data_IF_686984551300
#
_entry.id   IF_686984551300
#
_cell.length_a   1.000
_cell.length_b   1.000
_cell.length_c   1.000
_cell.angle_alpha   90.00
_cell.angle_beta   90.00
_cell.angle_gamma   90.00
#
_symmetry.space_group_name_H-M   'P 1'
#
loop_
_entity.id
_entity.type
_entity.pdbx_description
1 polymer ?
#
# COMPACT_ATOMS: atom_id res chain seq x y z
N UNK A 1 5.95 -45.11 3.96
CA UNK A 1 5.49 -43.76 2.64
C UNK A 1 4.77 -42.52 2.89
N UNK A 2 5.60 -41.81 3.97
CA UNK A 2 4.76 -40.26 4.73
C UNK A 2 5.62 -38.97 4.76
N UNK A 3 6.85 -39.26 4.76
CA UNK A 3 7.25 -38.40 4.73
C UNK A 3 7.85 -37.77 3.92
N UNK A 4 7.89 -38.57 2.56
CA UNK A 4 7.61 -38.28 1.49
C UNK A 4 6.50 -37.10 0.94
N UNK A 5 5.36 -37.18 1.11
CA UNK A 5 4.26 -36.73 0.82
C UNK A 5 4.06 -35.11 1.78
N UNK A 6 4.52 -34.98 3.00
CA UNK A 6 5.01 -33.63 4.00
C UNK A 6 5.71 -32.89 3.18
N UNK A 7 7.18 -33.86 2.64
CA UNK A 7 7.68 -33.11 2.13
C UNK A 7 7.71 -32.23 0.98
N UNK A 8 6.67 -32.91 -0.07
CA UNK A 8 5.91 -31.89 -1.52
C UNK A 8 5.20 -31.33 -0.99
N UNK A 9 4.37 -31.53 -0.02
CA UNK A 9 3.32 -30.74 0.80
C UNK A 9 3.90 -29.14 0.96
N UNK A 10 5.35 -28.96 1.74
CA UNK A 10 5.54 -28.11 2.42
C UNK A 10 6.72 -27.28 0.92
N UNK A 11 6.93 -28.21 -0.04
CA UNK A 11 7.38 -27.39 -1.22
C UNK A 11 6.55 -26.61 -1.86
N UNK A 12 5.38 -26.61 -1.76
CA UNK A 12 4.25 -26.11 -2.67
C UNK A 12 3.82 -25.05 -2.51
N UNK A 13 4.30 -24.85 -0.61
CA UNK A 13 4.07 -23.57 -0.02
C UNK A 13 5.79 -22.61 0.17
N UNK A 14 6.87 -22.82 -0.17
CA UNK A 14 8.11 -22.15 -0.59
C UNK A 14 7.62 -21.25 -1.74
N UNK A 15 7.10 -21.34 -2.23
CA UNK A 15 7.15 -19.64 -3.58
C UNK A 15 6.12 -19.06 -2.99
N UNK A 16 5.56 -19.41 -2.04
CA UNK A 16 4.07 -18.42 -1.01
C UNK A 16 4.41 -17.87 0.34
N UNK A 17 5.83 -18.39 0.78
CA UNK A 17 6.63 -17.83 2.07
C UNK A 17 6.90 -16.62 1.87
N UNK A 18 7.35 -16.33 0.64
CA UNK A 18 8.48 -14.43 0.38
C UNK A 18 7.25 -13.88 0.22
N UNK A 19 6.36 -13.95 -0.24
CA UNK A 19 4.67 -13.15 -0.08
C UNK A 19 4.45 -13.09 0.93
N UNK A 20 4.14 -14.17 1.77
CA UNK A 20 3.85 -13.66 3.13
C UNK A 20 4.74 -12.65 3.96
N UNK A 21 5.81 -12.55 3.97
CA UNK A 21 6.88 -11.61 4.20
C UNK A 21 6.80 -10.51 4.32
N UNK A 22 6.58 -10.30 2.66
CA UNK A 22 6.13 -8.83 2.04
C UNK A 22 5.23 -8.54 2.02
N UNK A 23 3.95 -9.21 2.41
CA UNK A 23 2.56 -8.91 2.57
C UNK A 23 2.71 -8.17 4.21
N UNK A 24 3.25 -8.32 5.11
CA UNK A 24 2.95 -7.79 6.68
C UNK A 24 3.26 -6.93 6.85
N UNK A 25 4.46 -5.93 5.80
CA UNK A 25 5.10 -4.73 5.79
C UNK A 25 4.59 -4.37 4.46
N UNK A 26 3.88 -2.92 4.87
CA UNK A 26 2.94 -2.33 4.57
C UNK A 26 4.06 -0.94 4.58
N UNK A 27 5.27 -1.25 3.70
CA UNK A 27 6.11 -0.66 3.50
C UNK A 27 6.34 0.97 2.96
N UNK A 28 6.35 1.96 3.97
CA UNK A 28 6.22 3.84 3.08
C UNK A 28 7.39 4.34 3.16
N UNK A 29 7.20 5.16 2.27
CA UNK A 29 8.40 6.56 3.28
C UNK A 29 8.92 6.44 4.40
N UNK A 30 7.82 6.25 5.13
CA UNK A 30 7.45 7.02 6.42
C UNK A 30 8.02 5.93 7.52
N UNK A 31 8.19 4.56 6.88
CA UNK A 31 8.72 3.59 7.50
C UNK A 31 10.23 3.79 7.46
N UNK A 32 10.84 4.32 6.21
CA UNK A 32 12.29 4.22 6.33
C UNK A 32 12.85 4.90 7.26
N UNK A 33 14.53 4.57 7.39
CA UNK A 33 15.63 5.29 8.40
C UNK A 33 15.49 6.82 7.83
N UNK A 34 15.98 7.70 9.06
CA UNK A 34 15.78 9.25 8.88
C UNK A 34 16.66 9.46 7.39
N UNK A 35 18.06 9.16 7.07
CA UNK A 35 18.90 9.36 6.89
C UNK A 35 18.50 9.11 4.96
N UNK A 36 17.92 7.66 5.20
CA UNK A 36 16.79 7.27 3.73
C UNK A 36 16.33 8.72 3.30
N UNK A 37 15.02 8.82 4.10
CA UNK A 37 13.93 9.77 4.57
C UNK A 37 14.64 11.41 3.64
N UNK A 38 15.48 11.98 3.94
CA UNK A 38 16.34 12.91 3.70
C UNK A 38 17.03 13.07 2.47
N UNK A 39 17.51 11.52 2.07
CA UNK A 39 17.91 11.64 0.25
C UNK A 39 17.10 11.90 -0.26
N UNK A 40 15.76 10.77 0.10
CA UNK A 40 14.36 11.00 -0.67
C UNK A 40 13.86 12.48 -0.81
N UNK A 41 13.82 12.97 -0.24
CA UNK A 41 13.30 14.68 0.13
C UNK A 41 14.33 15.82 -0.49
N UNK A 42 15.37 14.93 -0.65
CA UNK A 42 16.70 15.83 -1.99
C UNK A 42 15.93 15.68 -3.31
N UNK A 43 15.88 14.14 -3.00
CA UNK A 43 15.26 13.63 -4.90
C UNK A 43 14.58 14.31 -4.96
N UNK A 44 13.31 14.43 -4.33
CA UNK A 44 11.74 14.95 -4.72
C UNK A 44 11.77 16.30 -4.84
N UNK A 45 13.06 17.01 -4.61
CA UNK A 45 13.24 18.77 -4.52
C UNK A 45 13.70 18.99 -5.65
N UNK A 46 14.43 18.20 -6.08
CA UNK A 46 16.00 18.18 -7.12
C UNK A 46 15.33 17.55 -8.57
N UNK A 47 14.49 16.88 -8.64
CA UNK A 47 14.04 15.77 -9.64
C UNK A 47 13.50 17.00 -10.51
N UNK A 48 13.57 16.76 -11.89
CA UNK A 48 12.71 17.28 -13.33
C UNK A 48 12.04 15.58 -13.90
N UNK A 49 10.80 16.14 -14.30
CA UNK A 49 10.40 14.97 -15.15
C UNK A 49 11.35 14.57 -16.38
N UNK A 50 11.84 13.89 -16.66
CA UNK A 50 12.98 13.52 -17.40
C UNK A 50 12.05 12.63 -18.80
N UNK A 51 12.58 12.87 -19.99
CA UNK A 51 11.63 12.71 -21.22
C UNK A 51 12.24 11.33 -21.99
N UNK A 52 13.08 11.01 -21.54
CA UNK A 52 13.73 9.93 -21.89
C UNK A 52 13.54 8.92 -21.22
N UNK A 53 13.72 7.54 -22.35
CA UNK A 53 13.17 6.44 -21.69
C UNK A 53 14.25 6.00 -20.72
N UNK A 54 15.43 5.71 -20.54
CA UNK A 54 16.31 5.13 -19.54
C UNK A 54 16.35 5.74 -18.19
N UNK A 55 16.38 7.20 -18.65
CA UNK A 55 15.61 8.29 -17.51
C UNK A 55 14.60 7.74 -16.53
N UNK A 56 13.65 8.06 -17.47
CA UNK A 56 12.25 7.71 -16.94
C UNK A 56 12.36 6.32 -15.69
N UNK A 57 13.36 5.18 -16.82
CA UNK A 57 13.09 3.81 -16.30
C UNK A 57 14.20 4.31 -14.67
N UNK A 58 15.23 5.13 -14.78
CA UNK A 58 15.98 5.18 -13.41
C UNK A 58 15.10 5.79 -12.52
N UNK A 59 14.56 6.70 -12.89
CA UNK A 59 13.41 7.65 -11.75
C UNK A 59 12.82 6.86 -11.01
N UNK A 60 11.68 5.96 -11.77
CA UNK A 60 11.43 5.01 -11.55
C UNK A 60 11.64 4.10 -10.79
N UNK A 61 12.82 3.04 -10.94
CA UNK A 61 13.74 2.61 -9.80
C UNK A 61 14.16 3.30 -8.80
N UNK A 62 14.15 4.77 -8.52
CA UNK A 62 14.38 5.69 -7.49
C UNK A 62 12.87 5.47 -6.56
N UNK A 63 12.25 5.91 -7.50
CA UNK A 63 11.11 6.17 -7.04
C UNK A 63 10.35 4.75 -6.21
N UNK A 64 10.71 3.38 -6.52
CA UNK A 64 10.52 2.53 -5.97
C UNK A 64 10.84 2.29 -4.84
N UNK A 65 12.38 2.33 -4.57
CA UNK A 65 13.39 2.13 -3.27
C UNK A 65 12.87 2.69 -2.44
N UNK A 66 12.73 4.42 -2.92
CA UNK A 66 12.31 5.37 -1.55
C UNK A 66 10.65 5.01 -1.32
N UNK A 67 9.92 3.85 -1.84
CA UNK A 67 8.40 4.07 -1.46
C UNK A 67 7.81 4.99 -1.55
N UNK A 68 7.53 5.56 -2.38
CA UNK A 68 7.11 7.22 -2.76
C UNK A 68 6.48 7.08 -3.92
N UNK A 69 4.65 7.94 -4.71
CA UNK A 69 4.47 7.69 -5.53
C UNK A 69 5.18 7.85 -6.95
N UNK A 70 4.90 7.69 -8.67
CA UNK A 70 5.80 7.76 -9.75
C UNK A 70 5.43 9.22 -9.79
N UNK A 71 4.38 10.22 -9.35
CA UNK A 71 4.21 11.32 -9.75
C UNK A 71 5.32 12.40 -8.41
N UNK A 72 6.05 13.14 -8.77
CA UNK A 72 6.71 13.49 -8.14
C UNK A 72 6.26 14.94 -7.47
N UNK A 73 5.67 15.76 -8.32
CA UNK A 73 4.86 16.87 -7.63
C UNK A 73 3.80 16.45 -6.90
N UNK A 74 3.07 14.89 -6.79
CA UNK A 74 1.85 14.36 -5.98
C UNK A 74 3.10 14.48 -4.60
N UNK A 75 4.28 13.69 -4.72
CA UNK A 75 4.85 13.00 -3.34
C UNK A 75 5.23 14.71 -2.62
N UNK A 76 5.87 15.44 -3.65
CA UNK A 76 6.16 17.06 -2.67
C UNK A 76 5.17 17.48 -1.90
N UNK A 77 3.27 17.55 -2.88
CA UNK A 77 2.19 17.60 -1.82
C UNK A 77 1.97 16.69 -0.80
N UNK A 78 2.12 15.55 -1.05
CA UNK A 78 1.92 14.22 0.20
C UNK A 78 2.83 14.89 1.57
N UNK A 79 4.42 15.10 1.20
CA UNK A 79 5.16 15.04 2.31
C UNK A 79 5.10 16.84 2.95
N UNK A 80 4.88 17.74 2.22
CA UNK A 80 4.17 18.97 2.87
C UNK A 80 2.66 18.93 3.51
N UNK A 81 1.64 18.42 3.19
CA UNK A 81 0.98 18.12 4.16
C UNK A 81 1.26 17.57 5.11
N UNK A 82 1.62 16.60 5.30
CA UNK A 82 2.14 15.63 6.17
C UNK A 82 2.69 16.51 7.37
N UNK A 83 3.52 17.29 6.95
CA UNK A 83 4.38 18.28 8.16
C UNK A 83 3.37 19.33 8.52
N UNK A 84 2.66 19.90 7.81
CA UNK A 84 1.74 21.01 8.31
C UNK A 84 0.78 20.31 9.92
N UNK A 85 0.67 18.95 9.78
CA UNK A 85 -0.52 18.51 10.96
C UNK A 85 0.82 16.58 10.69
N UNK A 86 1.36 16.36 11.53
CA UNK A 86 2.12 14.75 11.46
C UNK A 86 0.61 13.92 12.07
N UNK A 87 0.30 14.20 13.23
CA UNK A 87 -0.48 13.13 13.84
C UNK A 87 -1.74 12.91 13.12
N UNK A 88 -2.21 13.81 12.44
CA UNK A 88 -3.74 14.52 11.97
C UNK A 88 -3.49 13.62 10.74
N UNK A 89 -2.41 13.85 9.49
CA UNK A 89 -2.45 13.47 8.34
C UNK A 89 -2.09 12.22 7.80
N UNK A 90 -0.85 11.99 9.34
CA UNK A 90 -0.31 10.30 8.62
C UNK A 90 -0.67 9.08 8.25
N UNK A 91 -2.23 9.06 8.92
CA UNK A 91 -2.91 7.64 8.08
C UNK A 91 -3.22 8.03 6.46
N UNK A 92 -3.62 9.41 6.44
CA UNK A 92 -4.36 9.77 4.94
C UNK A 92 -3.04 9.63 3.65
N UNK A 93 -1.82 10.16 4.42
CA UNK A 93 -0.55 10.59 3.46
C UNK A 93 0.12 8.68 3.18
N UNK A 94 -0.09 8.25 4.20
CA UNK A 94 0.62 6.32 4.15
C UNK A 94 -0.75 6.09 3.33
N UNK A 95 -1.75 6.29 3.31
CA UNK A 95 -2.68 5.67 2.66
C UNK A 95 -2.48 6.21 0.87
N UNK A 96 -2.33 6.87 0.50
CA UNK A 96 -1.68 7.85 -0.77
C UNK A 96 -0.31 7.20 -1.25
N UNK A 97 0.30 6.43 -0.40
CA UNK A 97 1.76 5.90 -0.35
C UNK A 97 1.11 4.43 -0.82
N UNK A 98 0.55 3.57 0.13
CA UNK A 98 0.14 2.50 -0.05
C UNK A 98 -0.85 2.34 -0.73
N UNK A 99 -2.22 2.79 -1.24
CA UNK A 99 -3.04 2.75 -2.30
C UNK A 99 -3.05 3.56 -3.53
N UNK A 100 -2.05 3.23 -4.50
CA UNK A 100 -2.04 3.64 -5.60
C UNK A 100 -3.14 3.54 -6.38
N UNK A 101 -3.56 2.62 -6.47
CA UNK A 101 -4.38 2.05 -7.49
C UNK A 101 -5.80 2.50 -7.20
N UNK A 102 -5.85 2.54 -6.02
CA UNK A 102 -7.35 3.30 -5.59
C UNK A 102 -7.90 4.76 -6.13
N UNK A 103 -6.25 5.75 -6.10
CA UNK A 103 -6.69 7.17 -7.00
C UNK A 103 -6.19 7.04 -8.27
N UNK A 104 -6.51 8.72 -9.18
CA UNK A 104 -5.82 8.80 -9.98
C UNK A 104 -5.44 10.60 -9.91
N UNK A 105 -4.08 10.63 -9.97
CA UNK A 105 -3.57 12.13 -9.79
C UNK A 105 -3.33 12.95 -11.36
N UNK A 106 -4.41 13.90 -11.63
CA UNK A 106 -4.39 14.38 -12.91
C UNK A 106 -4.31 15.79 -12.78
N UNK A 107 -3.72 16.83 -13.16
CA UNK A 107 -4.20 18.15 -13.48
C UNK A 107 -3.77 18.84 -12.13
N UNK A 108 -3.34 18.04 -11.04
CA UNK A 108 -2.83 19.11 -9.75
C UNK A 108 -4.18 18.53 -8.58
N UNK A 109 -4.99 17.62 -9.14
CA UNK A 109 -6.24 16.87 -8.40
C UNK A 109 -6.10 15.57 -8.21
N UNK A 110 -6.19 14.80 -7.25
CA UNK A 110 -6.26 13.71 -6.54
C UNK A 110 -7.70 13.39 -6.75
N UNK A 111 -7.96 12.33 -7.67
CA UNK A 111 -9.46 11.63 -7.43
C UNK A 111 -9.62 10.68 -7.30
N UNK A 112 -10.39 10.08 -6.75
CA UNK A 112 -10.63 8.47 -5.70
C UNK A 112 -11.64 7.91 -6.92
N UNK A 113 -11.39 6.80 -6.97
CA UNK A 113 -12.08 6.08 -8.27
C UNK A 113 -13.09 5.37 -7.64
N UNK A 114 -14.09 5.68 -7.77
CA UNK A 114 -15.62 5.14 -7.56
C UNK A 114 -15.83 3.62 -7.76
N UNK A 115 -15.94 2.47 -6.61
CA UNK A 115 -15.97 1.26 -7.49
C UNK A 115 -14.69 0.33 -7.30
N UNK A 116 -13.06 0.43 -6.65
CA UNK A 116 -12.38 -0.11 -6.09
C UNK A 116 -12.76 -0.89 -5.24
N UNK A 117 -13.29 -0.62 -4.43
CA UNK A 117 -13.97 -1.65 -3.08
C UNK A 117 -14.58 -3.10 -3.04
N UNK A 118 -15.09 -3.14 -4.54
CA UNK A 118 -15.44 -4.79 -4.57
C UNK A 118 -14.39 -5.78 -4.39
N UNK A 119 -13.38 -5.56 -4.54
CA UNK A 119 -11.92 -6.79 -4.50
C UNK A 119 -11.64 -6.77 -3.03
N UNK A 120 -11.29 -5.96 -2.48
CA UNK A 120 -11.16 -5.96 -1.22
C UNK A 120 -11.93 -6.93 -0.10
N UNK A 121 -13.72 -6.00 -0.29
CA UNK A 121 -14.55 -6.85 0.08
C UNK A 121 -14.90 -8.28 0.10
N UNK A 122 -14.70 -8.62 -1.67
CA UNK A 122 -14.86 -9.90 -1.87
C UNK A 122 -13.41 -11.39 -1.28
N UNK A 123 -12.15 -10.83 -1.30
CA UNK A 123 -11.19 -11.25 -0.60
C UNK A 123 -11.40 -11.06 0.91
N UNK A 124 -11.79 -10.26 1.81
CA UNK A 124 -12.56 -10.38 3.12
C UNK A 124 -13.40 -11.52 3.58
N UNK A 125 -14.43 -11.39 2.44
CA UNK A 125 -15.33 -12.67 2.56
C UNK A 125 -14.73 -14.10 2.64
N UNK A 126 -14.09 -13.82 1.50
CA UNK A 126 -12.96 -15.45 1.19
C UNK A 126 -12.28 -15.75 2.37
N UNK A 127 -11.19 -14.82 2.91
CA UNK A 127 -10.80 -15.25 3.92
C UNK A 127 -12.04 -15.64 5.18
N UNK A 128 -12.71 -14.94 5.42
CA UNK A 128 -14.03 -15.42 6.67
C UNK A 128 -13.79 -16.96 6.25
N UNK A 129 -14.80 -17.04 4.92
CA UNK A 129 -14.90 -18.33 4.71
C UNK A 129 -14.48 -19.33 4.86
N UNK A 130 -12.78 -19.28 4.49
CA UNK A 130 -11.69 -20.32 4.48
C UNK A 130 -11.36 -20.68 5.49
N UNK A 131 -11.51 -19.62 6.95
CA UNK A 131 -11.30 -19.74 8.49
C UNK A 131 -12.25 -20.44 8.87
N UNK A 132 -13.64 -19.71 8.65
CA UNK A 132 -14.66 -20.90 9.06
C UNK A 132 -14.60 -22.28 8.80
N UNK A 133 -14.29 -22.54 7.48
CA UNK A 133 -14.07 -23.98 6.77
C UNK A 133 -12.78 -24.56 7.63
N UNK A 134 -11.85 -23.98 7.97
CA UNK A 134 -10.81 -24.40 8.75
C UNK A 134 -10.96 -25.01 10.01
N UNK A 135 -11.57 -24.19 10.80
CA UNK A 135 -12.49 -24.46 12.18
C UNK A 135 -12.92 -25.73 12.22
N UNK A 136 -13.98 -25.77 11.05
CA UNK A 136 -15.20 -27.26 10.89
C UNK A 136 -14.57 -28.09 10.51
N UNK A 137 -13.54 -28.02 9.60
CA UNK A 137 -12.83 -29.65 9.41
C UNK A 137 -11.97 -29.67 10.23
N UNK A 138 -11.05 -28.99 10.97
CA UNK A 138 -10.33 -29.13 12.45
C UNK A 138 -11.55 -30.12 13.52
N UNK A 139 -12.93 -29.77 13.53
CA UNK A 139 -13.32 -30.25 14.32
C UNK A 139 -13.90 -31.89 13.85
N UNK A 140 -14.45 -31.87 12.75
CA UNK A 140 -14.77 -33.12 12.16
C UNK A 140 -14.04 -34.20 11.70
N UNK A 141 -12.54 -33.68 10.84
CA UNK A 141 -11.70 -34.76 10.75
C UNK A 141 -10.89 -35.42 12.14
N UNK A 142 -11.13 -37.06 11.73
CA UNK A 142 -10.44 -37.98 12.54
C UNK A 142 -9.15 -38.12 12.44
N UNK A 143 -8.99 -38.21 10.85
CA UNK A 143 -6.86 -38.13 10.80
C UNK A 143 -6.47 -37.33 11.11
N UNK A 144 -5.50 -37.57 12.11
CA UNK A 144 -4.34 -36.76 12.47
C UNK A 144 -3.61 -35.61 11.45
N UNK A 145 -3.33 -36.39 10.46
CA UNK A 145 -2.06 -35.85 9.66
C UNK A 145 -2.86 -34.63 9.02
N UNK A 146 -4.14 -34.90 8.12
CA UNK A 146 -4.87 -34.07 7.34
C UNK A 146 -5.09 -32.80 8.10
N UNK A 147 -5.69 -32.79 9.46
CA UNK A 147 -6.63 -32.26 10.62
C UNK A 147 -5.44 -31.01 10.78
N UNK A 148 -4.01 -31.70 10.84
CA UNK A 148 -2.63 -30.56 10.94
C UNK A 148 -2.70 -29.83 9.70
N UNK A 149 -2.90 -30.12 8.79
CA UNK A 149 -2.48 -29.54 7.27
C UNK A 149 -3.06 -28.45 7.19
N UNK A 150 -5.26 -28.91 7.59
CA UNK A 150 -5.80 -27.72 7.04
C UNK A 150 -5.58 -26.64 8.50
N UNK A 151 -4.88 -26.99 9.98
CA UNK A 151 -5.07 -25.92 10.52
C UNK A 151 -3.59 -24.97 10.43
N UNK A 152 -2.89 -25.78 9.87
CA UNK A 152 -1.60 -24.79 9.69
C UNK A 152 -1.26 -24.09 8.39
N UNK A 153 -2.10 -24.77 7.55
CA UNK A 153 -2.22 -23.88 6.10
C UNK A 153 -3.45 -23.03 5.91
N UNK A 154 -4.31 -23.16 6.44
CA UNK A 154 -5.91 -22.67 6.33
C UNK A 154 -5.76 -21.34 6.79
N UNK A 155 -5.42 -21.42 8.55
CA UNK A 155 -5.85 -20.24 9.62
C UNK A 155 -4.75 -19.38 9.00
N UNK A 156 -3.51 -19.52 8.87
CA UNK A 156 -2.39 -18.60 7.86
C UNK A 156 -3.01 -17.42 6.93
N UNK A 157 -3.74 -18.36 5.86
CA UNK A 157 -4.24 -17.87 4.77
C UNK A 157 -5.28 -17.37 4.89
N UNK A 158 -6.12 -17.47 5.88
CA UNK A 158 -7.41 -17.06 6.28
C UNK A 158 -6.72 -15.55 6.96
N UNK A 159 -6.29 -15.54 8.07
CA UNK A 159 -5.53 -14.55 8.79
C UNK A 159 -4.81 -13.30 7.54
N UNK A 160 -4.28 -13.61 7.21
CA UNK A 160 -3.68 -12.99 5.76
C UNK A 160 -4.75 -12.33 5.12
N UNK A 161 -5.67 -12.92 4.41
CA UNK A 161 -6.39 -12.55 3.51
C UNK A 161 -7.47 -11.33 4.23
N UNK A 162 -7.98 -11.44 5.56
CA UNK A 162 -8.16 -10.69 6.37
C UNK A 162 -7.77 -9.42 6.68
N UNK A 163 -6.14 -9.57 7.09
CA UNK A 163 -5.50 -8.56 7.54
C UNK A 163 -5.24 -7.25 6.26
N UNK A 164 -4.89 -8.15 5.00
CA UNK A 164 -4.73 -7.39 3.82
C UNK A 164 -5.68 -6.82 3.42
N UNK A 165 -7.21 -7.21 3.08
CA UNK A 165 -8.47 -6.78 2.20
C UNK A 165 -9.00 -5.69 3.83
N UNK A 166 -8.58 -6.00 4.90
CA UNK A 166 -9.28 -4.76 6.25
C UNK A 166 -7.76 -3.26 5.60
N UNK A 167 -6.87 -3.76 5.74
CA UNK A 167 -6.03 -3.06 5.85
C UNK A 167 -6.24 -2.11 4.46
N UNK A 168 -6.27 -2.44 3.06
CA UNK A 168 -6.55 -1.52 2.05
C UNK A 168 -8.21 -1.32 2.05
N UNK A 169 -9.35 -1.85 2.69
CA UNK A 169 -10.43 -0.98 2.73
C UNK A 169 -10.51 0.04 3.84
N UNK A 170 -9.75 0.02 5.21
CA UNK A 170 -9.71 1.03 5.92
C UNK A 170 -8.39 2.22 5.23
N UNK A 171 -7.50 2.12 4.10
CA UNK A 171 -6.75 3.07 3.52
C UNK A 171 -7.76 3.67 2.67
N UNK A 172 -8.65 3.01 1.79
CA UNK A 172 -9.71 3.40 1.25
C UNK A 172 -10.15 4.73 1.73
N UNK A 173 -10.77 4.30 2.88
CA UNK A 173 -11.81 5.10 3.77
C UNK A 173 -11.05 6.07 4.15
N UNK A 174 -9.60 6.61 4.68
CA UNK A 174 -8.77 7.37 4.95
C UNK A 174 -8.86 8.64 3.64
N UNK A 175 -8.57 7.99 2.50
CA UNK A 175 -8.53 8.59 0.73
C UNK A 175 -10.05 9.44 0.79
N UNK A 176 -11.14 8.46 1.09
CA UNK A 176 -12.29 9.29 0.61
C UNK A 176 -12.28 10.42 1.43
N UNK A 177 -12.31 10.51 2.74
CA UNK A 177 -12.66 11.34 4.07
C UNK A 177 -11.87 12.54 3.88
N UNK A 178 -10.06 12.51 3.31
CA UNK A 178 -9.49 13.30 3.64
C UNK A 178 -8.84 13.85 1.86
N UNK A 179 -9.63 13.50 1.02
CA UNK A 179 -8.64 13.66 -0.52
C UNK A 179 -9.43 15.07 -0.59
N UNK A 180 -10.43 15.22 -0.24
CA UNK A 180 -11.05 16.75 -0.60
C UNK A 180 -10.34 17.94 0.05
N UNK A 181 -10.02 17.58 1.51
CA UNK A 181 -9.08 18.63 2.62
C UNK A 181 -7.58 18.74 1.94
N UNK A 182 -7.46 17.48 1.36
CA UNK A 182 -6.09 17.70 0.48
C UNK A 182 -6.11 18.12 -0.82
N UNK A 183 -7.04 18.23 -1.78
CA UNK A 183 -7.19 18.84 -3.40
C UNK A 183 -7.28 20.59 -2.59
N UNK A 184 -7.52 20.78 -2.09
CA UNK A 184 -8.53 22.11 -1.41
C UNK A 184 -6.44 22.37 -0.96
N UNK A 185 -6.13 21.69 -0.41
CA UNK A 185 -4.44 22.24 0.05
C UNK A 185 -3.88 22.77 -0.79
N UNK A 186 -3.61 21.12 -1.94
CA UNK A 186 -3.13 21.84 -3.45
C UNK A 186 -3.62 22.90 -4.12
N UNK A 187 -4.59 23.35 -3.84
CA UNK A 187 -4.94 24.27 -4.89
C UNK A 187 -4.63 25.85 -4.24
N UNK A 188 -4.88 25.95 -2.88
CA UNK A 188 -3.94 26.93 -2.07
C UNK A 188 -2.48 26.96 -2.38
N UNK A 189 -1.92 26.20 -2.35
CA UNK A 189 -0.38 26.31 -2.40
C UNK A 189 -0.22 26.32 -3.63
N UNK A 190 -0.69 25.78 -4.84
CA UNK A 190 -0.77 26.38 -5.86
C UNK A 190 -0.82 27.89 -6.61
N UNK A 191 -1.95 28.82 -5.45
CA UNK A 191 -2.11 29.66 -6.11
C UNK A 191 -1.15 30.83 -5.23
N UNK A 192 -1.16 30.15 -4.10
CA UNK A 192 -0.04 31.30 -3.18
C UNK A 192 1.54 31.07 -3.56
N UNK A 193 1.87 30.56 -4.75
CA UNK A 193 3.20 30.11 -5.25
C UNK A 193 3.06 30.94 -6.34
N UNK A 194 1.69 31.35 -7.73
CA UNK A 194 1.62 31.67 -8.78
C UNK A 194 1.23 33.30 -8.02
N UNK A 195 0.52 33.82 -6.72
CA UNK A 195 0.79 34.90 -6.45
C UNK A 195 2.30 35.51 -5.96
N UNK A 196 3.07 34.55 -5.26
CA UNK A 196 4.34 35.18 -5.17
C UNK A 196 5.13 35.27 -6.37
N UNK A 197 4.91 34.69 -7.35
CA UNK A 197 5.94 34.81 -8.43
C UNK A 197 5.82 35.80 -9.90
N UNK A 198 4.09 36.25 -9.44
CA UNK A 198 3.44 37.46 -10.30
C UNK A 198 3.80 38.70 -9.15
N UNK A 199 4.23 38.71 -8.16
CA UNK A 199 4.50 40.07 -7.49
C UNK A 199 5.93 40.35 -7.73
N UNK A 200 6.79 39.20 -7.82
CA UNK A 200 8.28 39.70 -7.99
C UNK A 200 8.71 39.80 -9.78
N UNK A 201 7.41 39.86 -10.17
CA UNK A 201 7.37 40.64 -12.21
C UNK A 201 7.41 42.11 -12.08
#
# INVERSE_FOLDING_TARGET
>A
MEIASLASAVKLFNPVLPYLKKVFIFDTFFSMPDGKKAEAINYITTCTDEDDALEKYKQELKTLEYKISQHIPLNNYILRYYLLSRKKNEKFCKSLFVSKSFYEYKDSEVTIKNNIMWLPTLMFLIGILVGYGTITFWQNIESSPLRWVYLLCGLPVSIQYIIYSSHMLFGYIQLRKHVNDFNLFISITRIKRALLNNVFL
#
